data_IF_950361389027
#
_entry.id   IF_950361389027
#
_cell.length_a   1.000
_cell.length_b   1.000
_cell.length_c   1.000
_cell.angle_alpha   90.00
_cell.angle_beta   90.00
_cell.angle_gamma   90.00
#
_symmetry.space_group_name_H-M   'P 1'
#
loop_
_entity.id
_entity.type
_entity.pdbx_description
1 polymer ?
#
# COMPACT_ATOMS: atom_id res chain seq x y z
N UNK A 1 -8.91 -19.62 -4.84
CA UNK A 1 -8.05 -18.88 -5.13
C UNK A 1 -6.70 -20.09 -5.58
N UNK A 2 -5.83 -20.30 -4.48
CA UNK A 2 -4.84 -21.48 -4.66
C UNK A 2 -4.54 -22.34 -5.70
N UNK A 3 -6.15 -23.07 -6.06
CA UNK A 3 -6.36 -23.53 -7.51
C UNK A 3 -5.87 -23.33 -8.56
N UNK A 4 -6.10 -21.76 -8.53
CA UNK A 4 -6.34 -21.18 -9.84
C UNK A 4 -4.74 -20.41 -10.45
N UNK A 5 -4.09 -19.92 -8.86
CA UNK A 5 -2.55 -19.67 -9.37
C UNK A 5 -2.13 -20.85 -9.38
N UNK A 6 -1.91 -21.75 -8.51
CA UNK A 6 -1.64 -23.17 -8.69
C UNK A 6 -2.18 -24.00 -10.77
N UNK A 7 -2.86 -23.44 -10.99
CA UNK A 7 -3.09 -24.62 -12.49
C UNK A 7 -2.64 -23.31 -13.12
N UNK A 8 -2.32 -22.14 -13.25
CA UNK A 8 -1.97 -20.90 -13.79
C UNK A 8 -0.56 -21.30 -14.02
N UNK A 9 0.06 -21.50 -12.64
CA UNK A 9 1.86 -21.61 -12.51
C UNK A 9 1.85 -22.91 -13.13
N UNK A 10 1.19 -23.63 -13.63
CA UNK A 10 1.15 -25.09 -14.15
C UNK A 10 1.63 -25.06 -15.50
N UNK A 11 0.89 -24.10 -16.59
CA UNK A 11 0.49 -23.64 -17.41
C UNK A 11 1.50 -22.94 -17.45
N UNK A 12 2.08 -22.25 -16.93
CA UNK A 12 3.68 -21.25 -17.73
C UNK A 12 5.06 -21.90 -17.33
N UNK A 13 4.69 -23.30 -17.29
CA UNK A 13 5.36 -24.31 -17.19
C UNK A 13 6.27 -24.94 -16.17
N UNK A 14 5.99 -24.45 -15.04
CA UNK A 14 6.88 -23.95 -13.80
C UNK A 14 6.23 -25.36 -13.26
N UNK A 15 6.91 -26.18 -12.68
CA UNK A 15 6.75 -27.05 -11.40
C UNK A 15 6.56 -26.49 -10.38
N UNK A 16 5.25 -27.31 -9.71
CA UNK A 16 4.71 -26.92 -8.31
C UNK A 16 5.04 -28.06 -7.24
N UNK A 17 6.17 -28.05 -6.47
CA UNK A 17 6.80 -29.22 -5.48
C UNK A 17 5.64 -29.20 -4.56
N UNK A 18 5.21 -28.11 -4.31
CA UNK A 18 3.81 -27.83 -2.78
C UNK A 18 2.90 -26.81 -2.54
N UNK A 19 1.73 -26.73 -2.69
CA UNK A 19 0.80 -25.55 -2.30
C UNK A 19 0.25 -26.28 -1.19
N UNK A 20 0.12 -24.99 -0.42
CA UNK A 20 -0.65 -25.00 1.20
C UNK A 20 -1.64 -23.30 1.43
N UNK A 21 -3.12 -24.59 1.57
CA UNK A 21 -3.52 -22.98 1.69
C UNK A 21 -3.68 -22.41 2.92
N UNK A 22 -3.03 -22.91 3.87
CA UNK A 22 -2.69 -22.90 5.74
C UNK A 22 -1.41 -21.91 5.91
N UNK A 23 -1.34 -20.59 6.00
CA UNK A 23 -0.09 -20.21 6.38
C UNK A 23 1.07 -20.69 7.20
N UNK A 24 0.67 -21.05 8.14
CA UNK A 24 1.51 -21.67 9.17
C UNK A 24 2.08 -22.72 8.25
N UNK A 25 1.50 -23.42 8.14
CA UNK A 25 2.23 -24.81 6.98
C UNK A 25 3.01 -24.58 5.75
N UNK A 26 2.88 -23.09 5.00
CA UNK A 26 3.30 -22.65 4.22
C UNK A 26 4.70 -22.19 4.43
N UNK A 27 4.63 -21.51 5.88
CA UNK A 27 5.68 -21.06 6.25
C UNK A 27 7.06 -21.78 6.63
N UNK A 28 6.20 -23.36 7.26
CA UNK A 28 7.01 -24.43 7.46
C UNK A 28 8.12 -24.74 6.12
N UNK A 29 7.14 -25.37 5.12
CA UNK A 29 7.70 -25.88 4.45
C UNK A 29 8.53 -24.76 3.36
N UNK A 30 8.24 -23.35 3.71
CA UNK A 30 9.61 -22.64 2.49
C UNK A 30 10.95 -22.30 4.12
N UNK A 31 10.48 -22.78 5.09
CA UNK A 31 11.57 -23.07 5.54
C UNK A 31 12.62 -24.20 5.63
N UNK A 32 11.57 -25.54 5.62
CA UNK A 32 12.03 -26.69 5.86
C UNK A 32 12.66 -27.35 4.16
N UNK A 33 11.75 -27.12 3.21
CA UNK A 33 12.29 -27.81 2.17
C UNK A 33 12.84 -26.12 1.05
N UNK A 34 12.82 -24.82 1.94
CA UNK A 34 14.24 -24.41 0.81
C UNK A 34 13.79 -24.52 -0.34
N UNK A 35 12.77 -23.68 -1.16
CA UNK A 35 11.91 -23.48 -2.33
C UNK A 35 12.91 -22.59 -3.22
N UNK A 36 13.17 -22.99 -4.69
CA UNK A 36 13.90 -21.57 -5.82
C UNK A 36 12.97 -20.72 -5.32
N UNK A 37 11.46 -20.35 -5.45
CA UNK A 37 10.76 -19.48 -5.48
C UNK A 37 9.65 -20.41 -4.09
N UNK A 38 9.12 -19.14 -3.36
CA UNK A 38 7.94 -19.21 -2.59
C UNK A 38 7.01 -17.74 -3.28
N UNK A 39 5.89 -18.14 -3.89
CA UNK A 39 4.77 -17.22 -4.16
C UNK A 39 3.41 -17.18 -3.18
N UNK A 40 3.59 -15.93 -2.61
CA UNK A 40 2.40 -15.94 -1.36
C UNK A 40 1.19 -14.98 -1.65
N UNK A 41 0.46 -15.03 -1.40
CA UNK A 41 -1.11 -14.98 -1.31
C UNK A 41 -2.05 -14.52 -0.42
N UNK A 42 -0.96 -14.26 1.20
CA UNK A 42 -2.18 -14.42 2.01
C UNK A 42 -2.69 -13.06 2.81
N UNK A 43 -3.70 -12.72 2.79
CA UNK A 43 -4.46 -11.23 3.03
C UNK A 43 -4.44 -11.07 4.43
N UNK A 44 -4.88 -12.24 5.53
CA UNK A 44 -5.24 -11.90 6.80
C UNK A 44 -4.83 -13.28 7.74
N UNK A 45 -4.32 -13.16 8.66
CA UNK A 45 -3.55 -14.23 10.00
C UNK A 45 -2.69 -14.27 10.26
N UNK A 46 -2.07 -14.65 11.21
CA UNK A 46 -0.54 -14.99 11.80
C UNK A 46 -0.72 -16.40 11.21
N UNK A 47 0.63 -16.91 10.63
CA UNK A 47 1.68 -15.75 10.29
C UNK A 47 1.16 -15.05 9.10
N UNK A 48 1.20 -13.73 8.67
CA UNK A 48 1.06 -13.07 7.16
C UNK A 48 2.32 -13.25 6.44
N UNK A 49 2.13 -13.45 5.52
CA UNK A 49 3.12 -13.12 4.13
C UNK A 49 4.25 -12.22 4.25
N UNK A 50 4.04 -11.44 5.20
CA UNK A 50 5.28 -10.66 5.39
C UNK A 50 6.01 -11.14 6.80
N UNK A 51 5.64 -11.57 7.49
CA UNK A 51 6.03 -12.64 8.50
C UNK A 51 6.74 -13.74 8.12
N UNK A 52 6.30 -14.41 7.32
CA UNK A 52 6.72 -15.34 6.43
C UNK A 52 7.64 -14.88 5.36
N UNK A 53 7.74 -13.67 5.07
CA UNK A 53 9.27 -12.79 4.99
C UNK A 53 9.94 -12.65 4.88
N UNK A 54 9.99 -12.50 6.25
CA UNK A 54 10.74 -12.10 7.55
C UNK A 54 11.61 -13.38 7.93
N UNK A 55 10.89 -14.24 8.16
CA UNK A 55 11.62 -15.30 8.90
C UNK A 55 12.33 -15.90 7.83
N UNK A 56 12.16 -15.78 6.59
CA UNK A 56 12.79 -16.42 5.77
C UNK A 56 14.23 -15.43 5.10
N UNK A 57 14.09 -14.28 5.61
CA UNK A 57 15.43 -13.49 5.29
C UNK A 57 16.10 -13.21 6.87
N UNK A 58 15.30 -13.60 7.92
CA UNK A 58 16.15 -14.20 9.26
C UNK A 58 16.81 -15.25 9.24
N UNK A 59 16.44 -16.08 8.62
CA UNK A 59 17.06 -17.72 8.31
C UNK A 59 18.36 -17.61 7.23
N UNK A 60 18.36 -16.50 6.41
CA UNK A 60 19.28 -16.27 5.56
C UNK A 60 19.15 -16.89 4.35
N UNK A 61 17.56 -18.07 4.20
CA UNK A 61 17.30 -18.47 2.99
C UNK A 61 17.98 -17.94 1.96
N UNK A 62 17.81 -19.00 1.09
CA UNK A 62 18.39 -18.28 -0.45
C UNK A 62 16.53 -18.39 -1.42
N UNK A 63 15.98 -18.84 -0.85
CA UNK A 63 14.15 -18.70 -1.38
C UNK A 63 13.94 -17.58 -1.66
N UNK A 64 13.03 -17.00 -2.85
CA UNK A 64 13.23 -16.04 -3.48
C UNK A 64 11.82 -16.30 -3.05
N UNK A 65 11.35 -14.59 -2.99
CA UNK A 65 9.97 -14.65 -2.20
C UNK A 65 9.15 -13.59 -3.25
N UNK A 66 7.62 -13.76 -3.65
CA UNK A 66 6.81 -13.46 -4.31
C UNK A 66 5.46 -12.71 -3.92
N UNK A 67 5.11 -11.83 -3.52
CA UNK A 67 4.26 -11.38 -3.17
C UNK A 67 3.11 -10.94 -3.91
N UNK A 68 2.13 -11.39 -3.37
CA UNK A 68 0.33 -10.93 -4.40
C UNK A 68 -0.14 -9.84 -2.63
N UNK A 69 -0.12 -8.81 -3.63
CA UNK A 69 -0.98 -7.87 -2.30
C UNK A 69 -1.64 -6.60 -2.62
N UNK A 70 -2.77 -6.67 -1.77
CA UNK A 70 -3.51 -5.63 -1.82
C UNK A 70 -3.28 -4.17 -2.31
N UNK A 71 -3.90 -3.15 -2.76
CA UNK A 71 -3.91 -2.17 -3.29
C UNK A 71 -4.61 -1.13 -2.27
N UNK A 72 -4.68 -1.23 -0.85
CA UNK A 72 -5.48 -0.92 0.17
C UNK A 72 -5.04 -0.56 1.40
N UNK A 73 -3.40 -1.15 1.47
CA UNK A 73 -2.57 -0.95 2.65
C UNK A 73 -0.78 -0.21 2.14
N UNK A 74 0.10 -0.38 2.97
CA UNK A 74 1.26 -0.18 2.67
C UNK A 74 2.60 -1.51 2.62
N UNK A 75 1.56 -2.65 2.68
CA UNK A 75 2.06 -3.80 2.81
C UNK A 75 3.32 -3.49 1.50
N UNK A 76 3.00 -2.94 0.50
CA UNK A 76 4.01 -3.05 -0.41
C UNK A 76 5.48 -2.41 0.05
N UNK A 77 5.26 -1.37 0.42
CA UNK A 77 6.86 -0.36 1.15
C UNK A 77 7.00 -1.33 2.12
N UNK A 78 6.58 -2.65 3.21
CA UNK A 78 7.18 -3.04 4.08
C UNK A 78 7.32 -4.40 3.51
N UNK A 79 6.97 -5.01 1.96
CA UNK A 79 7.44 -6.08 1.51
C UNK A 79 8.50 -5.44 0.98
N UNK A 80 9.12 -4.21 0.20
CA UNK A 80 10.03 -3.61 -0.21
C UNK A 80 11.43 -3.61 1.21
N UNK A 81 10.75 -3.10 1.86
CA UNK A 81 11.90 -2.84 2.67
C UNK A 81 12.67 -3.97 3.81
N UNK A 82 11.44 -5.04 3.67
CA UNK A 82 11.81 -6.48 3.78
C UNK A 82 12.57 -7.27 2.75
N UNK A 83 13.02 -6.63 1.92
CA UNK A 83 14.24 -7.11 0.15
C UNK A 83 12.76 -8.41 -0.15
N UNK A 84 11.68 -8.26 -0.36
CA UNK A 84 10.96 -8.92 -1.27
C UNK A 84 11.26 -9.20 -3.03
N UNK A 85 11.47 -10.33 -3.47
CA UNK A 85 12.13 -10.09 -4.62
C UNK A 85 10.77 -10.03 -6.01
N UNK A 86 9.60 -10.61 -5.67
CA UNK A 86 8.47 -10.03 -6.86
C UNK A 86 7.49 -9.51 -5.83
N UNK A 87 6.57 -8.00 -6.40
CA UNK A 87 5.74 -8.13 -5.55
C UNK A 87 4.53 -7.54 -7.19
N UNK A 88 3.42 -8.16 -7.02
CA UNK A 88 1.71 -8.02 -7.83
C UNK A 88 0.89 -7.80 -7.09
N UNK A 89 -0.27 -7.06 -7.57
CA UNK A 89 -1.00 -7.02 -7.27
C UNK A 89 -2.29 -8.24 -7.39
N UNK A 90 -3.35 -8.68 -6.65
CA UNK A 90 -3.81 -10.01 -6.72
C UNK A 90 -4.81 -9.67 -7.83
N UNK A 91 -5.21 -8.61 -8.31
CA UNK A 91 -5.70 -8.63 -9.45
C UNK A 91 -4.75 -8.43 -10.97
N UNK A 92 -3.63 -9.18 -10.65
CA UNK A 92 -2.52 -9.02 -11.76
C UNK A 92 -2.58 -10.08 -12.75
N UNK A 93 -2.47 -9.57 -14.13
CA UNK A 93 -3.13 -10.64 -15.35
C UNK A 93 -1.95 -11.82 -15.31
N UNK A 94 -2.24 -13.04 -15.64
CA UNK A 94 -2.00 -14.39 -16.18
C UNK A 94 -0.25 -13.65 -16.46
N UNK A 95 -0.14 -12.56 -17.33
CA UNK A 95 1.09 -12.73 -18.14
C UNK A 95 2.29 -12.19 -17.71
N UNK A 96 1.79 -11.03 -16.78
CA UNK A 96 2.47 -10.44 -15.66
C UNK A 96 2.82 -11.28 -14.34
N UNK A 97 2.43 -12.83 -13.85
CA UNK A 97 2.22 -13.19 -13.50
C UNK A 97 3.78 -14.12 -13.86
N UNK A 98 3.78 -14.48 -14.97
CA UNK A 98 4.50 -15.33 -15.76
C UNK A 98 5.83 -14.49 -16.00
N UNK A 99 5.74 -13.48 -16.40
CA UNK A 99 6.62 -12.74 -16.75
C UNK A 99 7.79 -12.19 -15.38
N UNK A 100 6.49 -11.83 -13.97
CA UNK A 100 6.92 -11.95 -12.90
C UNK A 100 8.23 -12.87 -12.50
N UNK A 101 7.63 -14.36 -12.84
CA UNK A 101 8.39 -15.75 -12.09
C UNK A 101 9.82 -15.46 -13.17
N UNK A 102 9.37 -15.75 -14.23
CA UNK A 102 10.53 -15.68 -15.12
C UNK A 102 12.20 -14.56 -14.85
N UNK A 103 11.45 -13.14 -14.24
CA UNK A 103 12.80 -12.24 -14.22
C UNK A 103 13.20 -12.77 -12.40
N UNK A 104 12.34 -12.85 -11.52
CA UNK A 104 12.60 -13.09 -10.61
C UNK A 104 13.44 -15.03 -10.27
N UNK A 105 13.32 -15.67 -11.12
CA UNK A 105 14.16 -17.13 -11.73
C UNK A 105 15.21 -16.41 -11.79
N UNK A 106 15.34 -15.22 -12.76
CA UNK A 106 16.82 -15.56 -13.18
C UNK A 106 17.83 -14.13 -12.13
N UNK A 107 17.04 -14.04 -10.86
CA UNK A 107 17.94 -13.09 -10.37
C UNK A 107 17.43 -11.89 -10.15
N UNK A 108 16.48 -11.26 -10.46
CA UNK A 108 16.05 -9.84 -11.28
C UNK A 108 14.68 -9.30 -10.43
N UNK A 109 14.61 -8.36 -9.66
CA UNK A 109 13.67 -7.90 -8.79
C UNK A 109 11.85 -7.85 -9.73
N UNK A 110 11.59 -7.82 -9.20
CA UNK A 110 10.08 -7.38 -9.92
C UNK A 110 9.25 -6.73 -8.88
N UNK A 111 9.13 -5.38 -9.38
CA UNK A 111 8.12 -4.33 -8.45
C UNK A 111 6.93 -3.80 -9.65
N UNK A 112 5.58 -4.05 -8.84
CA UNK A 112 4.33 -3.71 -9.98
C UNK A 112 4.15 -2.10 -9.53
N UNK A 113 4.74 -1.15 -10.40
CA UNK A 113 4.56 -0.12 -10.48
C UNK A 113 2.99 0.73 -10.25
N UNK A 114 1.62 -0.24 -10.11
CA UNK A 114 0.79 0.28 -9.63
C UNK A 114 0.43 0.38 -7.85
N UNK A 115 0.79 -1.13 -7.98
CA UNK A 115 1.33 -1.13 -6.24
C UNK A 115 2.21 -0.56 -5.47
N UNK A 116 3.14 -0.11 -6.05
CA UNK A 116 4.04 1.05 -5.50
C UNK A 116 3.47 2.32 -5.29
N UNK A 117 3.05 2.54 -6.45
CA UNK A 117 2.45 3.90 -6.55
C UNK A 117 1.58 4.25 -5.23
N UNK A 118 0.47 3.40 -4.97
CA UNK A 118 -1.07 3.40 -4.62
C UNK A 118 -0.18 3.17 -2.64
N UNK A 119 1.11 2.45 -2.64
CA UNK A 119 1.61 2.54 -1.49
C UNK A 119 1.83 3.90 -1.24
N UNK A 120 3.01 4.33 -1.79
CA UNK A 120 3.75 5.92 -1.71
C UNK A 120 2.83 6.66 -1.72
N UNK A 121 1.25 6.65 -2.78
CA UNK A 121 0.33 7.89 -1.94
C UNK A 121 -0.27 7.98 -0.66
N UNK A 122 -0.30 6.88 0.09
CA UNK A 122 -0.56 6.45 1.39
C UNK A 122 -0.15 6.66 2.03
N UNK A 123 1.79 6.64 2.30
CA UNK A 123 2.74 6.77 2.81
C UNK A 123 2.62 8.24 2.92
N UNK A 124 2.56 9.03 1.71
CA UNK A 124 2.80 10.68 2.12
C UNK A 124 0.98 11.18 2.38
N UNK A 125 -0.14 10.67 2.11
CA UNK A 125 -0.98 10.91 2.83
C UNK A 125 -1.17 10.62 4.24
N UNK A 126 -0.30 9.44 4.77
CA UNK A 126 -0.15 9.22 6.21
C UNK A 126 0.72 10.26 6.94
N UNK A 127 1.99 10.75 6.06
CA UNK A 127 2.57 12.10 6.58
C UNK A 127 2.78 12.50 6.22
N UNK A 128 1.75 13.47 5.86
CA UNK A 128 0.68 14.56 5.91
C UNK A 128 0.49 14.55 7.69
N UNK A 129 1.09 15.38 8.53
CA UNK A 129 0.69 15.57 9.46
C UNK A 129 -0.79 15.91 9.85
N UNK A 130 -1.36 16.72 8.66
CA UNK A 130 -2.77 17.16 8.78
C UNK A 130 -3.75 15.68 9.09
N UNK A 131 -3.52 14.82 8.43
CA UNK A 131 -4.15 13.72 8.32
C UNK A 131 -4.91 12.77 9.27
N UNK A 132 -3.88 13.26 10.84
CA UNK A 132 -4.44 12.46 12.14
C UNK A 132 -5.15 13.25 12.61
N UNK A 133 -4.37 14.88 12.41
CA UNK A 133 -4.96 16.26 12.86
C UNK A 133 -6.46 16.44 13.36
N UNK A 134 -6.93 16.31 11.65
CA UNK A 134 -8.30 17.11 11.21
C UNK A 134 -9.23 15.68 10.64
N UNK A 135 -10.69 16.45 11.17
CA UNK A 135 -11.83 15.40 10.44
C UNK A 135 -11.86 15.28 9.07
N UNK A 136 -12.61 14.77 8.63
CA UNK A 136 -12.61 14.72 6.66
C UNK A 136 -13.13 16.29 6.61
N UNK A 137 -14.07 16.16 6.98
CA UNK A 137 -14.76 17.53 6.76
C UNK A 137 -13.78 18.77 7.08
N UNK A 138 -12.95 19.00 7.79
CA UNK A 138 -11.79 19.74 8.14
C UNK A 138 -11.04 19.47 7.30
N UNK A 139 -10.83 18.78 7.05
CA UNK A 139 -9.35 18.37 6.02
C UNK A 139 -10.15 18.75 4.51
N UNK A 140 -11.67 18.52 4.03
CA UNK A 140 -12.12 18.76 2.77
C UNK A 140 -11.63 20.63 2.71
N UNK A 141 -12.44 20.81 3.73
CA UNK A 141 -12.56 22.80 4.13
C UNK A 141 -10.92 22.85 3.85
N UNK A 142 -9.44 22.21 4.20
CA UNK A 142 -8.68 22.71 4.20
C UNK A 142 -8.34 22.89 2.98
N UNK A 143 -7.99 21.78 2.26
CA UNK A 143 -8.02 21.51 0.84
C UNK A 143 -7.81 22.62 -0.36
N UNK A 144 -9.51 23.35 -0.33
CA UNK A 144 -10.44 24.21 -0.72
C UNK A 144 -9.33 25.18 -0.77
N UNK A 145 -9.44 25.67 0.88
CA UNK A 145 -8.62 26.94 0.71
C UNK A 145 -6.87 26.78 0.20
N UNK A 146 -6.12 25.72 0.61
CA UNK A 146 -4.78 25.78 0.05
C UNK A 146 -5.11 25.88 -1.97
N UNK A 147 -6.00 25.51 -2.11
CA UNK A 147 -6.32 25.86 -4.10
C UNK A 147 -7.15 27.38 -4.16
N UNK A 148 -6.78 28.01 -2.75
CA UNK A 148 -7.52 29.68 -3.13
C UNK A 148 -8.69 29.62 -2.84
N UNK A 149 -9.63 28.60 -2.98
CA UNK A 149 -10.75 29.12 -2.77
C UNK A 149 -11.69 29.76 -1.98
N UNK A 150 -12.56 30.90 -1.67
CA UNK A 150 -13.26 31.89 -0.70
C UNK A 150 -14.49 31.05 -0.10
N UNK A 151 -14.93 31.11 0.83
CA UNK A 151 -16.07 30.43 1.92
C UNK A 151 -16.83 30.16 1.28
N UNK A 152 -17.31 31.16 -0.03
CA UNK A 152 -18.34 31.01 -0.74
C UNK A 152 -18.23 30.08 -1.96
N UNK A 153 -17.53 30.11 -2.56
CA UNK A 153 -16.90 28.59 -3.53
C UNK A 153 -16.78 27.10 -2.46
N UNK A 154 -16.27 27.43 -1.32
CA UNK A 154 -16.13 26.12 -0.67
C UNK A 154 -17.81 25.85 0.05
N UNK A 155 -18.12 26.14 0.15
CA UNK A 155 -19.81 26.28 0.82
C UNK A 155 -20.50 25.49 -0.80
N UNK A 156 -20.07 26.50 -1.97
CA UNK A 156 -20.96 25.51 -2.92
C UNK A 156 -20.43 24.28 -2.85
N UNK A 157 -18.94 24.00 -3.22
CA UNK A 157 -18.24 22.47 -3.62
C UNK A 157 -19.07 21.86 -2.61
N UNK A 158 -19.00 22.26 -1.39
CA UNK A 158 -19.30 21.07 -0.02
C UNK A 158 -21.02 21.13 0.44
N UNK A 159 -21.57 21.86 -0.65
CA UNK A 159 -23.43 21.67 -0.12
C UNK A 159 -23.18 21.67 1.46
N UNK A 160 -22.78 23.13 1.64
CA UNK A 160 -22.96 23.23 3.22
C UNK A 160 -22.93 25.35 3.32
N UNK A 161 -23.20 25.69 3.97
CA UNK A 161 -23.55 27.32 4.88
C UNK A 161 -21.97 27.40 4.55
N UNK A 162 -21.79 29.12 4.46
CA UNK A 162 -20.87 29.93 4.30
C UNK A 162 -20.05 30.05 6.47
N UNK A 163 -21.30 30.10 6.86
CA UNK A 163 -21.08 29.96 8.77
C UNK A 163 -20.69 28.48 8.83
N UNK A 164 -20.99 27.45 8.17
CA UNK A 164 -20.56 26.00 8.37
C UNK A 164 -18.73 25.80 7.96
N UNK A 165 -18.66 26.49 6.74
CA UNK A 165 -17.13 26.98 6.57
C UNK A 165 -16.28 27.46 7.57
N UNK A 166 -16.87 28.68 8.25
CA UNK A 166 -16.11 29.71 9.04
C UNK A 166 -15.68 28.72 10.43
N UNK A 167 -16.86 27.83 10.59
CA UNK A 167 -17.37 27.08 12.26
C UNK A 167 -15.22 25.77 11.98
N UNK A 168 -15.51 25.21 10.47
CA UNK A 168 -14.32 23.99 9.95
C UNK A 168 -13.42 24.90 10.09
N UNK A 169 -13.22 26.22 9.45
CA UNK A 169 -12.03 26.59 9.36
C UNK A 169 -11.07 27.49 10.99
N UNK A 170 -12.42 27.79 12.00
CA UNK A 170 -12.03 27.66 13.59
C UNK A 170 -11.19 26.51 13.93
N UNK A 171 -11.88 25.41 13.23
CA UNK A 171 -11.07 24.42 13.93
C UNK A 171 -10.05 23.64 13.69
N UNK A 172 -9.71 23.96 12.71
CA UNK A 172 -8.59 23.37 10.89
C UNK A 172 -7.33 24.56 11.75
N UNK A 173 -7.88 25.78 12.29
CA UNK A 173 -6.79 26.69 12.38
C UNK A 173 -6.31 26.04 13.95
N UNK A 174 -7.03 25.81 15.01
CA UNK A 174 -7.00 25.19 16.37
C UNK A 174 -6.10 24.14 16.38
N UNK A 175 -6.55 22.93 15.95
CA UNK A 175 -6.29 22.18 15.41
C UNK A 175 -4.73 21.91 14.72
N UNK A 176 -4.11 23.08 14.11
CA UNK A 176 -3.06 22.93 13.24
C UNK A 176 -1.92 24.34 13.88
N UNK A 177 -2.78 24.73 15.06
CA UNK A 177 -1.69 25.87 15.89
C UNK A 177 -1.29 26.94 14.87
N UNK A 178 -2.52 27.38 13.72
CA UNK A 178 -2.47 28.27 12.72
C UNK A 178 -3.19 29.65 13.39
N UNK A 179 -3.27 31.00 13.11
CA UNK A 179 -3.77 32.38 12.71
C UNK A 179 -4.71 32.65 12.01
N UNK A 180 -4.33 31.63 10.71
CA UNK A 180 -4.83 33.10 9.31
C UNK A 180 -4.75 31.80 7.97
N UNK A 181 -5.66 32.03 7.55
CA UNK A 181 -6.29 31.40 6.19
C UNK A 181 -5.22 31.42 5.63
N UNK A 182 -4.21 32.82 5.45
CA UNK A 182 -3.04 32.62 4.11
C UNK A 182 -2.16 31.55 5.19
N UNK A 183 -1.49 31.67 6.41
CA UNK A 183 -0.75 30.67 6.99
C UNK A 183 -1.00 29.59 6.58
N UNK A 184 -2.72 28.64 6.52
CA UNK A 184 -3.45 27.97 6.03
C UNK A 184 -2.95 27.39 4.84
N UNK A 185 -3.27 28.47 3.95
CA UNK A 185 -2.89 28.48 2.58
C UNK A 185 -2.21 27.94 1.91
N UNK A 186 -0.41 28.34 2.96
CA UNK A 186 0.44 28.14 2.61
C UNK A 186 1.50 27.12 3.42
N UNK A 187 0.65 26.71 4.08
CA UNK A 187 0.75 25.52 5.17
C UNK A 187 1.54 24.38 4.40
N UNK A 188 2.98 24.05 4.64
CA UNK A 188 3.31 22.70 4.03
C UNK A 188 2.91 21.39 3.99
N UNK A 189 2.39 21.32 4.94
CA UNK A 189 1.58 20.19 6.19
C UNK A 189 0.08 19.53 4.70
N UNK A 190 0.05 20.80 4.05
CA UNK A 190 -1.27 20.59 2.99
C UNK A 190 -0.74 21.19 1.54
N UNK A 191 0.62 20.84 1.59
CA UNK A 191 1.43 20.78 0.10
C UNK A 191 0.82 19.69 -0.46
N UNK A 192 0.67 18.33 -0.48
CA UNK A 192 0.43 17.45 -1.16
C UNK A 192 -1.31 17.38 -1.45
N UNK A 193 -2.03 18.16 -1.06
CA UNK A 193 -3.45 18.16 -1.46
C UNK A 193 -3.30 19.44 -2.12
N UNK A 194 -2.65 20.27 -2.55
CA UNK A 194 -2.82 21.33 -3.87
C UNK A 194 -3.14 21.04 -5.08
#
# INVERSE_FOLDING_TARGET
MADALVGLLRRAGLTIDNAHVRAAKARDAVLDDVPDIAVLDFAEGPPSALDILRDVRGASSPTRVILFVGLEGLEPIDAVELGVDGLLPRDAPVAAVSECIERVASGEQWLDQRAMRVAHDRLTQRHSPAAGLLTPRERDVARLVATGQRNRGIATALGISEGTVKMHLHNVYAKMGLESRTQLAMDTRLASMR
#
